data_IF_859173266179
#
_entry.id   IF_859173266179
#
_cell.length_a   1.000
_cell.length_b   1.000
_cell.length_c   1.000
_cell.angle_alpha   90.00
_cell.angle_beta   90.00
_cell.angle_gamma   90.00
#
_symmetry.space_group_name_H-M   'P 1'
#
loop_
_entity.id
_entity.type
_entity.pdbx_description
1 polymer ?
#
# COMPACT_ATOMS: atom_id res chain seq x y z
N UNK A 1 47.98 10.26 -13.57
CA UNK A 1 46.71 10.11 -12.51
C UNK A 1 45.38 10.08 -13.25
N UNK A 2 44.80 9.31 -14.05
CA UNK A 2 43.49 9.15 -14.26
C UNK A 2 42.72 8.78 -12.95
N UNK A 3 41.70 9.58 -12.48
CA UNK A 3 40.97 9.24 -11.49
C UNK A 3 39.69 8.47 -11.77
N UNK A 4 39.87 7.07 -10.91
CA UNK A 4 39.07 6.29 -10.57
C UNK A 4 37.39 6.74 -10.63
N UNK A 5 36.68 7.02 -11.37
CA UNK A 5 35.53 7.29 -11.18
C UNK A 5 34.59 6.24 -10.96
N UNK A 6 34.77 5.34 -10.08
CA UNK A 6 33.52 3.87 -9.31
C UNK A 6 32.37 4.41 -9.42
N UNK A 7 31.62 4.17 -10.80
CA UNK A 7 30.07 4.26 -11.18
C UNK A 7 28.99 3.53 -10.26
N UNK A 8 28.20 3.87 -9.25
CA UNK A 8 27.42 3.63 -8.65
C UNK A 8 26.60 2.47 -9.74
N UNK A 9 27.18 1.12 -8.51
CA UNK A 9 26.48 0.14 -8.95
C UNK A 9 24.85 -0.39 -8.57
N UNK A 10 23.97 0.23 -9.56
CA UNK A 10 22.68 -0.04 -9.17
C UNK A 10 22.45 -1.18 -9.25
N UNK A 11 21.46 -2.33 -7.72
CA UNK A 11 21.28 -3.30 -8.02
C UNK A 11 19.98 -3.63 -8.70
N UNK A 12 20.24 -5.47 -9.60
CA UNK A 12 19.14 -5.69 -10.17
C UNK A 12 18.13 -5.28 -10.13
N UNK A 13 17.47 -4.77 -11.81
CA UNK A 13 16.25 -4.02 -12.65
C UNK A 13 15.36 -4.09 -11.84
N UNK A 14 14.82 -2.56 -11.26
CA UNK A 14 14.09 -2.58 -10.26
C UNK A 14 13.06 -2.36 -10.87
N UNK A 15 11.68 -3.28 -10.32
CA UNK A 15 10.70 -2.83 -10.71
C UNK A 15 9.93 -1.75 -10.96
N UNK A 16 9.01 -1.11 -11.65
CA UNK A 16 8.65 0.26 -11.63
C UNK A 16 7.50 0.42 -10.78
N UNK A 17 7.23 -0.82 -10.03
CA UNK A 17 6.56 -0.92 -8.62
C UNK A 17 6.06 -1.96 -8.39
N UNK A 18 6.32 -2.04 -6.96
CA UNK A 18 6.13 -3.13 -5.91
C UNK A 18 5.35 -3.35 -4.64
N UNK A 19 4.65 -4.22 -4.96
CA UNK A 19 3.84 -4.50 -3.63
C UNK A 19 4.45 -5.79 -2.42
N UNK A 20 4.51 -4.55 -1.39
CA UNK A 20 5.23 -5.73 -0.22
C UNK A 20 3.81 -6.49 0.62
N UNK A 21 3.74 -7.46 0.99
CA UNK A 21 2.62 -7.82 2.00
C UNK A 21 3.62 -8.31 3.00
N UNK A 22 2.72 -8.38 4.08
CA UNK A 22 3.49 -8.87 5.88
C UNK A 22 2.40 -9.28 6.13
N UNK A 23 1.86 -10.49 6.65
CA UNK A 23 1.41 -10.79 7.76
C UNK A 23 1.62 -10.73 9.09
N UNK A 24 1.15 -9.95 9.39
CA UNK A 24 1.31 -9.64 11.00
C UNK A 24 1.32 -9.70 12.00
N UNK A 25 0.51 -10.87 12.03
CA UNK A 25 0.23 -12.15 12.92
C UNK A 25 1.25 -13.29 13.62
N UNK A 26 2.57 -12.74 12.14
CA UNK A 26 3.54 -13.67 12.41
C UNK A 26 4.84 -12.92 12.97
N UNK A 27 4.88 -11.33 13.38
CA UNK A 27 5.72 -10.72 13.67
C UNK A 27 5.51 -10.85 15.25
N UNK A 28 6.59 -11.57 16.04
CA UNK A 28 6.74 -11.69 17.50
C UNK A 28 6.64 -10.00 18.50
N UNK A 29 6.18 -9.94 19.73
CA UNK A 29 6.14 -9.32 20.50
C UNK A 29 7.07 -8.31 20.54
N UNK A 30 8.36 -8.88 20.88
CA UNK A 30 9.56 -8.24 21.13
C UNK A 30 10.13 -7.60 19.95
N UNK A 31 10.04 -8.29 18.67
CA UNK A 31 9.98 -7.42 17.95
C UNK A 31 9.82 -6.34 17.26
N UNK A 32 8.17 -6.41 17.46
CA UNK A 32 7.29 -5.21 17.48
C UNK A 32 7.59 -4.19 18.63
N UNK A 33 7.75 -4.41 19.35
CA UNK A 33 8.49 -3.56 20.81
C UNK A 33 9.55 -2.69 19.96
N UNK A 34 10.73 -3.32 19.82
CA UNK A 34 11.77 -2.71 18.66
C UNK A 34 11.60 -1.86 18.07
N UNK A 35 10.81 -2.58 16.81
CA UNK A 35 10.14 -1.89 15.54
C UNK A 35 9.43 -0.51 16.29
N UNK A 36 8.58 -0.52 17.54
CA UNK A 36 7.90 0.80 18.31
C UNK A 36 8.96 2.15 18.71
N UNK A 37 9.72 1.55 18.74
CA UNK A 37 11.46 2.44 19.57
C UNK A 37 11.32 3.29 17.90
N UNK A 38 12.19 2.97 16.71
CA UNK A 38 12.19 3.74 15.99
C UNK A 38 11.39 4.47 15.41
N UNK A 39 10.12 4.52 15.76
CA UNK A 39 9.11 5.59 15.44
C UNK A 39 9.60 6.96 15.52
N UNK A 40 9.51 7.94 14.58
CA UNK A 40 9.60 9.51 14.34
C UNK A 40 8.74 10.29 15.72
N UNK A 41 8.55 10.99 15.82
CA UNK A 41 7.57 11.93 16.95
C UNK A 41 6.10 11.49 16.55
N UNK A 42 6.15 12.14 14.72
CA UNK A 42 4.81 12.57 15.15
C UNK A 42 4.10 10.95 15.01
N UNK A 43 4.69 10.08 14.44
CA UNK A 43 4.10 8.62 14.66
C UNK A 43 3.70 8.12 15.84
N UNK A 44 4.93 8.27 16.68
CA UNK A 44 4.76 8.04 18.12
C UNK A 44 3.53 8.41 18.50
N UNK A 45 2.94 9.98 18.73
CA UNK A 45 2.30 10.33 18.60
C UNK A 45 0.25 9.47 18.07
N UNK A 46 0.51 9.26 17.06
CA UNK A 46 -0.43 8.25 16.28
C UNK A 46 -0.51 7.22 16.70
N UNK A 47 0.19 6.41 17.02
CA UNK A 47 0.71 5.15 17.62
C UNK A 47 0.10 4.90 18.76
N UNK A 48 -0.01 5.92 19.77
CA UNK A 48 -0.45 6.26 21.79
C UNK A 48 -1.79 6.24 21.53
N UNK A 49 -2.75 6.72 20.26
CA UNK A 49 -3.78 6.70 20.18
C UNK A 49 -4.82 5.54 19.69
N UNK A 50 -4.03 4.77 19.46
CA UNK A 50 -4.93 3.54 19.19
C UNK A 50 -4.99 2.85 20.61
N UNK A 51 -6.76 2.25 21.13
CA UNK A 51 -7.13 1.65 21.99
C UNK A 51 -7.60 0.32 21.65
N UNK A 52 -7.01 -0.46 20.38
CA UNK A 52 -7.21 -1.55 19.97
C UNK A 52 -5.73 -2.07 19.69
N UNK A 53 -5.38 -3.33 20.01
CA UNK A 53 -3.81 -3.49 19.64
C UNK A 53 -3.79 -4.25 18.82
N UNK A 54 -4.61 -4.76 17.74
CA UNK A 54 -4.18 -5.00 16.52
C UNK A 54 -4.30 -4.01 16.05
N UNK A 55 -5.21 -2.66 15.89
CA UNK A 55 -4.98 -1.48 14.83
C UNK A 55 -3.54 -0.73 15.21
N UNK A 56 -2.87 -0.87 16.32
CA UNK A 56 -1.67 -0.04 16.87
C UNK A 56 -0.45 -1.06 15.88
N UNK A 57 -0.72 -2.44 16.06
CA UNK A 57 0.23 -3.23 15.37
C UNK A 57 0.02 -3.11 13.55
N UNK A 58 -1.09 -2.97 13.16
CA UNK A 58 -1.13 -2.76 11.88
C UNK A 58 -0.59 -1.44 11.25
N UNK A 59 -1.28 -0.66 12.09
CA UNK A 59 -0.42 0.54 12.14
C UNK A 59 1.56 0.69 11.75
N UNK A 60 1.86 0.40 12.81
CA UNK A 60 3.29 0.34 13.32
C UNK A 60 4.04 -0.73 11.86
N UNK A 61 3.38 -1.65 11.83
CA UNK A 61 3.97 -2.74 10.99
C UNK A 61 3.33 -1.76 9.47
N UNK A 62 2.70 -0.98 8.91
CA UNK A 62 2.45 -0.63 7.71
C UNK A 62 3.58 0.87 7.55
N UNK A 63 4.22 1.38 8.58
CA UNK A 63 5.29 2.35 8.67
C UNK A 63 6.46 1.54 8.51
N UNK A 64 7.06 0.79 8.81
CA UNK A 64 8.18 -0.12 9.00
C UNK A 64 8.55 -0.59 7.66
N UNK A 65 7.08 -1.35 7.21
CA UNK A 65 6.85 -1.73 5.84
C UNK A 65 6.80 -0.60 4.71
N UNK A 66 6.67 0.89 4.64
CA UNK A 66 6.83 1.55 4.14
C UNK A 66 8.08 2.38 4.18
N UNK A 67 8.95 2.25 5.16
CA UNK A 67 10.40 2.42 5.12
C UNK A 67 11.22 1.50 4.62
N UNK A 68 10.87 0.03 4.55
CA UNK A 68 11.46 -0.72 4.37
C UNK A 68 11.20 -0.61 2.33
N UNK A 69 10.41 -0.37 1.92
CA UNK A 69 9.67 -0.24 0.60
C UNK A 69 10.89 1.29 0.10
N UNK A 70 11.06 1.81 0.73
CA UNK A 70 11.83 3.48 0.33
C UNK A 70 13.51 2.61 0.28
N UNK A 71 14.23 2.16 1.27
CA UNK A 71 15.34 1.44 1.70
C UNK A 71 15.40 0.61 0.29
N UNK A 72 14.66 0.00 0.15
CA UNK A 72 14.79 -1.41 -1.45
C UNK A 72 14.74 -0.44 -2.59
N UNK A 73 13.72 0.45 -2.69
CA UNK A 73 13.89 1.26 -4.38
C UNK A 73 14.69 2.55 -4.50
N UNK A 74 15.18 2.99 -3.14
CA UNK A 74 15.63 4.29 -2.97
C UNK A 74 17.19 4.25 -2.28
N UNK A 75 17.20 2.85 -1.64
CA UNK A 75 18.66 2.93 -0.96
C UNK A 75 18.70 4.02 -0.11
N UNK A 76 18.02 4.62 0.58
CA UNK A 76 17.85 5.89 1.60
C UNK A 76 18.01 4.51 3.08
N UNK A 77 18.43 5.07 3.76
CA UNK A 77 18.58 4.40 5.16
C UNK A 77 17.37 4.83 5.53
N UNK A 78 17.12 3.73 6.68
CA UNK A 78 15.51 4.11 7.28
C UNK A 78 15.60 5.25 8.49
N UNK A 79 16.49 5.48 8.69
CA UNK A 79 16.77 6.70 9.69
C UNK A 79 16.38 7.88 9.21
N UNK A 80 17.48 7.61 8.34
CA UNK A 80 17.05 9.16 7.19
C UNK A 80 15.79 9.80 6.46
N UNK A 81 14.55 8.65 7.00
CA UNK A 81 13.39 9.19 6.19
C UNK A 81 12.55 9.57 7.07
N UNK A 82 12.39 10.74 6.60
CA UNK A 82 11.48 11.51 8.25
C UNK A 82 10.05 11.44 7.50
N UNK A 83 9.05 10.84 8.71
CA UNK A 83 7.64 9.83 8.25
C UNK A 83 6.90 11.53 8.94
N UNK A 84 5.99 12.21 8.61
CA UNK A 84 5.16 13.14 9.16
C UNK A 84 3.56 12.47 9.14
N UNK A 85 2.85 11.87 10.15
CA UNK A 85 1.63 11.63 10.38
C UNK A 85 0.66 12.84 10.44
N UNK A 86 -0.49 12.65 9.27
CA UNK A 86 -1.79 13.40 8.97
C UNK A 86 -3.06 12.73 9.37
N UNK A 87 -3.66 13.40 9.99
CA UNK A 87 -5.53 13.11 10.31
C UNK A 87 -5.96 13.18 8.95
N UNK A 88 -6.99 11.73 8.75
CA UNK A 88 -6.86 11.45 7.56
C UNK A 88 -6.69 11.38 6.10
N UNK A 89 -4.85 11.64 5.73
CA UNK A 89 -5.07 11.38 5.11
C UNK A 89 -3.24 10.11 4.84
N UNK A 90 -2.97 10.16 3.93
CA UNK A 90 -1.23 9.44 4.01
C UNK A 90 -0.14 10.42 4.78
N UNK A 91 0.83 9.72 5.00
CA UNK A 91 2.19 9.94 5.80
C UNK A 91 2.41 11.05 4.98
N UNK A 92 3.38 12.03 4.89
CA UNK A 92 3.88 12.88 4.39
C UNK A 92 5.43 12.37 4.30
N UNK A 93 6.30 12.14 3.55
CA UNK A 93 7.83 11.64 3.39
C UNK A 93 8.48 13.01 2.79
N UNK A 94 9.78 13.22 3.77
CA UNK A 94 10.86 13.59 3.67
C UNK A 94 12.20 12.68 3.45
N UNK A 95 12.66 13.05 2.47
CA UNK A 95 14.18 12.42 1.71
C UNK A 95 15.36 13.52 2.06
N UNK A 96 16.81 12.91 2.48
CA UNK A 96 17.88 13.19 1.79
C UNK A 96 18.54 14.27 0.49
N UNK A 97 18.71 14.91 0.25
CA UNK A 97 18.71 15.60 -1.24
C UNK A 97 19.84 14.21 -1.99
N UNK A 98 19.64 13.61 -3.04
CA UNK A 98 19.04 14.55 -3.90
C UNK A 98 17.61 14.35 -4.17
N UNK A 99 17.00 13.23 -3.19
CA UNK A 99 15.32 12.68 -3.08
C UNK A 99 14.86 13.69 -3.25
N UNK A 100 13.43 13.90 -3.67
CA UNK A 100 12.24 14.44 -2.99
C UNK A 100 11.02 13.82 -3.08
N UNK A 101 10.22 14.37 -2.44
CA UNK A 101 8.80 13.29 -2.12
C UNK A 101 7.86 13.24 -3.49
N UNK A 102 8.77 13.42 -4.95
CA UNK A 102 8.56 13.39 -5.89
C UNK A 102 8.97 11.79 -6.31
N UNK A 103 10.15 11.91 -6.10
CA UNK A 103 10.71 10.37 -6.38
C UNK A 103 10.12 8.99 -5.96
N UNK A 104 9.05 9.24 -4.96
CA UNK A 104 8.63 8.15 -4.13
C UNK A 104 7.09 8.11 -4.38
N UNK A 105 6.36 7.36 -4.56
CA UNK A 105 4.97 7.22 -4.53
C UNK A 105 4.63 6.02 -3.99
N UNK A 106 3.55 6.05 -2.78
CA UNK A 106 3.67 4.78 -2.17
C UNK A 106 1.70 4.68 -1.78
N UNK A 107 1.34 3.45 -1.47
CA UNK A 107 -0.36 3.53 -0.80
C UNK A 107 -0.45 2.56 -0.12
N UNK A 108 -0.59 2.54 1.31
CA UNK A 108 -0.79 1.71 2.14
C UNK A 108 -2.31 1.02 2.40
N UNK A 109 -2.21 -0.03 2.90
CA UNK A 109 -3.61 -0.43 3.05
C UNK A 109 -3.50 -2.15 4.19
N UNK A 110 -4.56 -2.45 4.86
CA UNK A 110 -4.46 -3.37 5.92
C UNK A 110 -5.42 -4.35 6.51
N UNK A 111 -5.63 -5.56 6.38
CA UNK A 111 -7.24 -6.39 6.71
C UNK A 111 -6.90 -7.48 7.41
N UNK A 112 -6.84 -7.32 8.56
CA UNK A 112 -7.26 -8.42 9.26
C UNK A 112 -5.65 -9.08 9.43
N UNK A 113 -4.75 -8.16 9.76
CA UNK A 113 -3.71 -8.67 10.57
C UNK A 113 -3.00 -8.84 9.10
N UNK A 114 -3.30 -8.40 7.88
CA UNK A 114 -2.32 -8.18 6.58
C UNK A 114 -2.11 -6.94 6.40
N UNK A 115 -0.69 -6.21 6.12
CA UNK A 115 -0.37 -4.81 5.81
C UNK A 115 0.12 -5.50 4.39
N UNK A 116 -0.03 -4.07 3.94
CA UNK A 116 0.11 -3.99 1.97
C UNK A 116 0.79 -2.38 1.69
N UNK A 117 1.96 -2.91 1.32
CA UNK A 117 2.85 -1.60 0.95
C UNK A 117 2.78 -1.64 -0.70
N UNK A 118 1.91 -0.32 -1.46
CA UNK A 118 2.57 -0.90 -2.79
C UNK A 118 3.42 0.08 -3.45
N UNK A 119 4.21 0.13 -3.92
CA UNK A 119 5.66 1.80 -3.96
C UNK A 119 5.90 1.51 -5.05
N UNK A 120 5.99 2.69 -5.99
CA UNK A 120 6.60 3.08 -7.35
C UNK A 120 7.66 4.28 -7.47
N UNK A 121 8.42 4.59 -7.98
CA UNK A 121 9.22 5.31 -8.28
C UNK A 121 8.80 6.63 -9.33
N UNK A 122 7.52 6.00 -10.36
CA UNK A 122 7.75 6.05 -11.56
C UNK A 122 6.22 6.63 -11.52
N UNK A 123 5.16 6.45 -10.76
CA UNK A 123 3.76 7.37 -10.51
C UNK A 123 2.93 7.02 -9.51
N UNK A 124 2.07 8.02 -9.59
CA UNK A 124 1.15 8.13 -8.17
C UNK A 124 0.46 6.24 -7.93
N UNK A 125 0.20 5.57 -6.69
CA UNK A 125 -0.19 4.62 -6.94
C UNK A 125 -1.16 4.46 -5.69
N UNK A 126 -2.57 3.44 -5.97
CA UNK A 126 -3.61 3.07 -4.88
C UNK A 126 -3.48 1.76 -4.47
N UNK A 127 -3.50 1.30 -3.49
CA UNK A 127 -3.60 -0.19 -3.39
C UNK A 127 -4.79 -0.21 -2.12
N UNK A 128 -5.50 -1.59 -2.33
CA UNK A 128 -6.76 -1.82 -1.14
C UNK A 128 -6.54 -3.87 -1.23
N UNK A 129 -6.21 -3.68 -0.07
CA UNK A 129 -6.43 -5.32 0.31
C UNK A 129 -7.45 -5.81 0.94
N UNK A 130 -8.43 -6.65 0.97
CA UNK A 130 -9.24 -6.88 1.79
C UNK A 130 -8.93 -8.61 1.96
N UNK A 131 -9.16 -9.12 3.26
CA UNK A 131 -9.00 -10.64 4.03
C UNK A 131 -10.33 -11.66 3.24
N UNK A 132 -10.37 -12.75 2.68
CA UNK A 132 -10.90 -13.43 2.03
C UNK A 132 -12.01 -14.36 3.05
N UNK A 133 -11.39 -14.52 4.18
CA UNK A 133 -11.43 -15.38 5.12
C UNK A 133 -12.83 -14.99 6.44
N UNK A 134 -12.84 -13.60 6.02
CA UNK A 134 -13.54 -12.40 7.05
C UNK A 134 -14.10 -11.30 5.96
N UNK A 135 -15.21 -12.49 5.18
CA UNK A 135 -15.71 -11.94 4.28
C UNK A 135 -16.84 -10.92 5.12
N UNK A 136 -17.15 -9.50 5.01
CA UNK A 136 -18.41 -8.77 4.98
C UNK A 136 -19.75 -9.06 4.51
N UNK A 137 -20.77 -9.11 4.85
CA UNK A 137 -22.66 -8.95 4.37
C UNK A 137 -22.14 -8.13 2.76
N UNK A 138 -21.98 -9.23 2.26
CA UNK A 138 -22.07 -8.28 0.46
C UNK A 138 -23.18 -7.74 -0.09
N UNK A 139 -23.97 -8.23 0.56
CA UNK A 139 -25.62 -7.14 -0.02
C UNK A 139 -25.80 -6.32 0.76
N UNK A 140 -25.92 -6.29 2.11
CA UNK A 140 -25.73 -4.92 2.59
C UNK A 140 -24.39 -3.93 2.13
N UNK A 141 -23.17 -4.22 2.44
CA UNK A 141 -22.42 -3.21 1.52
C UNK A 141 -22.35 -2.92 0.54
N UNK A 142 -22.89 -3.81 -0.39
CA UNK A 142 -23.54 -3.65 -2.00
C UNK A 142 -24.16 -1.92 -1.87
N UNK A 143 -25.39 -2.35 -1.71
CA UNK A 143 -26.54 -0.95 -1.50
C UNK A 143 -25.63 -0.03 -0.81
N UNK A 144 -24.98 -0.13 0.25
CA UNK A 144 -24.84 1.84 0.54
C UNK A 144 -23.21 2.05 -0.56
N UNK A 145 -22.71 1.46 -1.18
CA UNK A 145 -21.30 1.37 -1.65
C UNK A 145 -21.39 1.72 -2.89
N UNK A 146 -22.26 0.99 -4.02
CA UNK A 146 -22.46 1.05 -5.14
C UNK A 146 -23.68 1.54 -5.55
N UNK A 147 -23.35 2.41 -6.94
CA UNK A 147 -24.73 2.34 -7.42
C UNK A 147 -25.21 1.78 -8.03
N UNK A 148 -26.72 1.88 -9.02
CA UNK A 148 -27.47 1.15 -9.36
C UNK A 148 -26.43 0.48 -10.53
N UNK A 149 -25.92 0.74 -11.43
CA UNK A 149 -25.43 -0.22 -12.30
C UNK A 149 -24.47 -1.04 -12.11
N UNK A 150 -23.78 -0.92 -11.17
CA UNK A 150 -23.00 -1.56 -10.19
C UNK A 150 -23.52 -2.66 -10.01
N UNK A 151 -24.63 -2.37 -9.14
CA UNK A 151 -25.46 -3.41 -8.61
C UNK A 151 -26.12 -4.68 -9.36
N UNK A 152 -26.82 -3.91 -10.65
CA UNK A 152 -27.20 -4.89 -11.82
C UNK A 152 -26.06 -5.52 -12.15
N UNK A 153 -25.02 -5.01 -12.45
CA UNK A 153 -24.13 -5.81 -12.75
C UNK A 153 -23.45 -7.22 -12.05
N UNK A 154 -23.71 -6.55 -10.50
CA UNK A 154 -23.04 -7.89 -9.75
C UNK A 154 -24.20 -8.79 -9.34
N UNK A 155 -25.52 -8.78 -9.97
CA UNK A 155 -26.89 -9.52 -10.03
C UNK A 155 -26.80 -9.98 -10.83
N UNK A 156 -26.01 -9.75 -12.04
CA UNK A 156 -25.95 -10.47 -13.69
C UNK A 156 -25.08 -11.70 -13.07
N UNK A 157 -23.99 -11.66 -12.27
CA UNK A 157 -23.05 -12.95 -11.94
C UNK A 157 -23.72 -14.32 -11.20
N UNK A 158 -23.36 -15.19 -11.88
CA UNK A 158 -23.80 -16.14 -11.07
C UNK A 158 -23.35 -15.99 -9.41
N UNK A 159 -24.35 -16.69 -8.52
CA UNK A 159 -24.52 -16.37 -7.05
C UNK A 159 -22.92 -16.61 -6.27
N UNK A 160 -22.45 -17.95 -7.02
CA UNK A 160 -20.49 -17.95 -6.44
C UNK A 160 -19.89 -17.07 -7.17
N UNK A 161 -19.93 -16.34 -7.79
CA UNK A 161 -18.88 -15.22 -8.48
C UNK A 161 -19.08 -13.86 -7.88
N UNK A 162 -21.00 -13.54 -7.46
CA UNK A 162 -21.13 -12.45 -6.84
C UNK A 162 -20.31 -11.90 -5.65
N UNK A 163 -19.44 -12.55 -4.53
CA UNK A 163 -18.41 -11.90 -4.11
C UNK A 163 -17.43 -11.84 -4.29
N UNK A 164 -16.86 -12.23 -5.39
CA UNK A 164 -15.65 -12.57 -5.73
C UNK A 164 -15.78 -10.22 -6.80
N UNK A 165 -16.86 -10.86 -7.43
CA UNK A 165 -17.52 -9.54 -8.08
C UNK A 165 -17.56 -8.13 -7.35
N UNK A 166 -18.02 -8.15 -5.71
CA UNK A 166 -18.25 -7.22 -4.75
C UNK A 166 -16.88 -6.66 -4.48
N UNK A 167 -15.94 -7.70 -3.95
CA UNK A 167 -14.59 -7.53 -3.94
C UNK A 167 -13.64 -6.36 -4.77
N UNK A 168 -13.76 -6.93 -6.15
CA UNK A 168 -13.17 -6.23 -7.12
C UNK A 168 -13.59 -4.64 -7.32
N UNK A 169 -15.05 -4.49 -7.12
CA UNK A 169 -15.39 -3.34 -7.36
C UNK A 169 -14.98 -2.53 -6.22
N UNK A 170 -15.10 -3.17 -5.25
CA UNK A 170 -14.99 -2.33 -3.70
C UNK A 170 -13.17 -2.07 -3.72
N UNK A 171 -12.71 -2.83 -3.99
CA UNK A 171 -11.05 -2.21 -3.91
C UNK A 171 -10.61 -1.94 -5.20
N UNK A 172 -11.37 -1.52 -5.84
CA UNK A 172 -11.00 -0.51 -7.29
C UNK A 172 -11.14 0.62 -6.79
N UNK A 173 -12.35 0.87 -6.53
CA UNK A 173 -12.50 2.20 -5.46
C UNK A 173 -11.91 2.55 -4.76
N UNK A 174 -11.50 1.84 -3.80
CA UNK A 174 -10.75 2.60 -2.23
C UNK A 174 -9.19 2.75 -2.79
N UNK A 175 -8.64 1.68 -3.79
CA UNK A 175 -7.16 2.38 -4.27
C UNK A 175 -7.53 3.07 -5.09
N UNK A 176 -8.15 3.50 -5.88
CA UNK A 176 -8.59 5.13 -6.74
C UNK A 176 -8.88 5.79 -5.83
N UNK A 177 -9.43 5.93 -5.05
CA UNK A 177 -9.63 6.87 -3.81
C UNK A 177 -8.24 7.09 -2.74
N UNK A 178 -7.35 5.72 -3.25
CA UNK A 178 -5.98 6.39 -2.21
C UNK A 178 -5.18 7.03 -3.03
N UNK A 179 -5.20 6.60 -4.36
CA UNK A 179 -4.48 6.98 -5.30
C UNK A 179 -4.66 8.90 -5.54
N UNK A 180 -6.12 9.09 -5.24
CA UNK A 180 -6.62 10.62 -5.60
C UNK A 180 -6.46 11.20 -4.37
N UNK A 181 -6.42 10.60 -3.33
CA UNK A 181 -5.97 11.16 -1.75
C UNK A 181 -4.67 11.55 -1.64
N UNK A 182 -3.31 10.57 -2.00
CA UNK A 182 -2.10 10.88 -2.11
C UNK A 182 -2.12 11.99 -3.02
N UNK A 183 -2.57 12.75 -3.92
CA UNK A 183 -2.67 14.03 -4.62
C UNK A 183 -3.82 15.11 -4.93
N UNK A 184 -3.23 16.10 -5.41
CA UNK A 184 -3.90 16.91 -5.92
C UNK A 184 -3.98 16.69 -7.25
N UNK A 185 -5.19 15.85 -8.11
CA UNK A 185 -5.22 15.21 -9.33
C UNK A 185 -6.30 16.32 -9.81
N UNK A 186 -6.04 16.85 -10.77
CA UNK A 186 -6.55 17.80 -11.77
C UNK A 186 -7.49 17.15 -12.71
N UNK A 187 -7.03 15.62 -12.80
CA UNK A 187 -8.02 15.12 -14.26
C UNK A 187 -8.93 14.27 -13.49
N UNK A 188 -9.68 14.05 -14.50
CA UNK A 188 -11.38 13.17 -14.41
C UNK A 188 -10.86 11.47 -14.37
N UNK A 189 -10.01 11.20 -13.44
CA UNK A 189 -9.34 9.58 -13.27
C UNK A 189 -10.87 8.74 -13.21
N UNK A 190 -11.91 8.53 -14.73
CA UNK A 190 -13.19 8.27 -14.54
C UNK A 190 -13.30 6.91 -13.95
N UNK A 191 -14.12 6.83 -12.16
CA UNK A 191 -14.55 5.51 -11.92
C UNK A 191 -15.23 4.30 -13.33
N UNK A 192 -14.78 3.44 -12.94
CA UNK A 192 -15.09 2.24 -13.92
C UNK A 192 -15.05 2.36 -15.10
N UNK A 193 -13.88 1.02 -15.36
CA UNK A 193 -14.31 0.45 -16.82
C UNK A 193 -12.74 0.81 -17.85
N UNK A 194 -11.97 -0.45 -18.49
CA UNK A 194 -10.86 -0.70 -19.30
C UNK A 194 -9.81 0.38 -19.35
N UNK A 195 -9.22 -0.12 -18.50
CA UNK A 195 -7.52 0.59 -18.51
C UNK A 195 -6.64 -0.13 -17.64
N UNK A 196 -5.11 -0.47 -18.03
CA UNK A 196 -4.00 -0.34 -16.99
C UNK A 196 -4.18 0.19 -15.65
N UNK A 197 -5.07 1.18 -15.53
CA UNK A 197 -4.74 2.31 -14.00
C UNK A 197 -5.22 1.37 -13.24
N UNK A 198 -6.25 0.11 -13.44
CA UNK A 198 -6.87 -0.09 -12.58
C UNK A 198 -6.66 -2.00 -12.16
N UNK A 199 -6.16 -2.62 -11.78
CA UNK A 199 -6.68 -4.34 -11.72
C UNK A 199 -6.51 -5.35 -10.53
N UNK A 200 -6.53 -6.15 -10.44
CA UNK A 200 -6.49 -7.17 -9.90
C UNK A 200 -5.44 -8.41 -9.01
N UNK A 201 -4.84 -7.97 -8.18
CA UNK A 201 -3.75 -9.31 -8.11
C UNK A 201 -4.26 -10.75 -7.53
N UNK A 202 -3.99 -11.40 -7.87
CA UNK A 202 -4.36 -12.99 -7.62
C UNK A 202 -3.77 -13.65 -6.05
N UNK A 203 -4.00 -13.46 -5.13
CA UNK A 203 -3.41 -13.90 -3.77
C UNK A 203 -4.03 -14.73 -2.99
N UNK A 204 -3.54 -16.02 -2.84
CA UNK A 204 -4.62 -16.80 -2.07
C UNK A 204 -5.51 -16.78 -0.66
N UNK A 205 -4.95 -15.30 0.09
CA UNK A 205 -5.63 -15.27 1.58
C UNK A 205 -6.31 -13.83 1.08
N UNK A 206 -6.08 -12.95 0.11
CA UNK A 206 -6.40 -11.71 -0.39
C UNK A 206 -7.25 -11.07 -1.41
N UNK A 207 -8.40 -10.48 -1.36
CA UNK A 207 -8.80 -9.59 -2.31
C UNK A 207 -7.48 -8.51 -2.80
N UNK A 208 -7.03 -8.39 -3.77
CA UNK A 208 -6.07 -7.29 -3.85
C UNK A 208 -6.33 -6.12 -4.93
N UNK A 209 -6.44 -4.99 -4.80
CA UNK A 209 -7.10 -3.84 -6.07
C UNK A 209 -5.66 -3.50 -5.85
N UNK A 210 -5.37 -2.79 -7.36
CA UNK A 210 -4.17 -2.04 -7.00
C UNK A 210 -4.71 -0.62 -8.53
N UNK A 211 -4.58 0.45 -8.27
CA UNK A 211 -4.20 1.24 -9.07
C UNK A 211 -3.40 2.16 -9.68
N UNK A 212 -3.20 2.67 -10.43
CA UNK A 212 -1.84 3.25 -10.48
C UNK A 212 -2.13 4.26 -12.06
N UNK A 213 -1.57 5.39 -11.81
CA UNK A 213 -1.98 6.96 -12.47
C UNK A 213 -1.14 6.83 -14.21
N UNK A 214 -0.32 5.75 -14.11
CA UNK A 214 0.03 5.54 -15.81
C UNK A 214 0.85 4.02 -15.74
N UNK A 215 0.56 3.57 -16.77
CA UNK A 215 0.82 2.39 -17.13
C UNK A 215 2.29 1.94 -16.62
N UNK A 216 2.51 0.99 -15.92
CA UNK A 216 3.62 -0.21 -15.37
C UNK A 216 4.14 -0.83 -16.19
N UNK A 217 5.73 -0.53 -16.68
CA UNK A 217 6.49 -1.68 -17.27
C UNK A 217 6.47 -3.04 -16.38
N UNK A 218 6.50 -2.70 -15.29
CA UNK A 218 7.10 -3.61 -14.45
C UNK A 218 5.78 -3.55 -12.93
N UNK A 219 5.77 -4.89 -12.72
CA UNK A 219 5.09 -4.91 -11.29
C UNK A 219 5.26 -6.53 -10.59
N UNK A 220 5.87 -6.08 -9.45
CA UNK A 220 6.01 -7.45 -8.30
C UNK A 220 5.54 -7.14 -7.42
N UNK A 221 5.29 -8.47 -6.89
CA UNK A 221 4.82 -8.80 -5.22
C UNK A 221 5.18 -9.52 -4.56
N UNK A 222 5.61 -9.05 -3.32
CA UNK A 222 6.74 -10.02 -2.43
C UNK A 222 5.78 -10.34 -0.98
N UNK A 223 5.65 -11.28 -1.00
CA UNK A 223 5.30 -11.28 0.61
C UNK A 223 6.87 -11.45 1.57
N UNK A 224 6.80 -11.04 2.17
CA UNK A 224 7.62 -10.46 3.57
C UNK A 224 7.12 -11.50 4.33
N UNK A 225 8.12 -12.58 5.07
CA UNK A 225 8.21 -13.29 6.61
C UNK A 225 8.36 -12.53 8.09
N UNK A 226 9.19 -11.82 7.40
CA UNK A 226 9.50 -10.42 8.38
C UNK A 226 10.36 -8.95 7.99
N UNK A 227 9.80 -8.18 8.87
CA UNK A 227 10.80 -7.25 8.14
C UNK A 227 12.15 -6.98 8.70
N UNK A 228 12.67 -7.09 7.87
CA UNK A 228 14.74 -6.06 7.92
C UNK A 228 14.95 -5.31 9.69
N UNK A 229 16.01 -5.79 9.85
CA UNK A 229 16.05 -4.81 10.86
C UNK A 229 16.34 -2.71 10.26
N UNK A 230 15.91 -2.66 11.00
CA UNK A 230 15.70 -0.55 10.73
C UNK A 230 17.24 -0.14 11.06
N UNK A 231 18.18 -0.35 9.83
CA UNK A 231 19.73 0.04 10.30
C UNK A 231 19.67 1.34 9.66
#
# INVERSE_FOLDING_TARGET
>A
MPTNKIAPIFPASTSAATLWLLHGDLVSEARLASLAASLGQSERKRYGRFLRPQRAREFLLGRMLLRHAVQTMLGIAASDIIVTEREGNAPLLEFPAPYTSSDFHFSLSHSHGWIGCLASTVCAVGLDIENKAHARDVDQLSAAAFDEADQQWLMRLEMARRQVGFYRLWNNREALYKLRGNRTITTDLRSCDTGWNCFHVDYPRLHIGVCVAQELQSFELVELAELNPVG
#
